data_IF_114835268937
#
_entry.id   IF_114835268937
#
_cell.length_a   1.000
_cell.length_b   1.000
_cell.length_c   1.000
_cell.angle_alpha   90.00
_cell.angle_beta   90.00
_cell.angle_gamma   90.00
#
_symmetry.space_group_name_H-M   'P 1'
#
loop_
_entity.id
_entity.type
_entity.pdbx_description
1 polymer ?
#
# COMPACT_ATOMS: atom_id res chain seq x y z
N UNK A 1 -3.13 -8.14 -25.74
CA UNK A 1 -2.31 -7.41 -24.62
C UNK A 1 -2.51 -6.86 -23.73
N UNK A 2 -3.50 -5.51 -24.02
CA UNK A 2 -4.00 -4.70 -22.77
C UNK A 2 -4.82 -4.58 -21.88
N UNK A 3 -5.77 -5.63 -22.42
CA UNK A 3 -7.05 -5.52 -21.64
C UNK A 3 -7.18 -6.17 -21.02
N UNK A 4 -5.83 -7.44 -20.32
CA UNK A 4 -5.94 -8.10 -19.34
C UNK A 4 -5.23 -7.02 -18.23
N UNK A 5 -4.07 -6.27 -18.55
CA UNK A 5 -3.90 -5.08 -17.53
C UNK A 5 -4.72 -4.12 -17.13
N UNK A 6 -5.81 -3.43 -17.87
CA UNK A 6 -6.50 -3.07 -17.92
C UNK A 6 -7.77 -3.15 -16.33
N UNK A 7 -7.65 -4.44 -16.41
CA UNK A 7 -8.70 -5.23 -15.45
C UNK A 7 -7.97 -4.81 -13.73
N UNK A 8 -6.69 -5.48 -14.05
CA UNK A 8 -5.71 -5.22 -12.55
C UNK A 8 -4.91 -3.75 -12.23
N UNK A 9 -5.61 -2.78 -13.00
CA UNK A 9 -5.09 -1.42 -12.92
C UNK A 9 -5.08 -1.16 -10.82
N UNK A 10 -6.60 -1.14 -10.82
CA UNK A 10 -7.15 -0.52 -9.59
C UNK A 10 -5.90 -1.39 -8.74
N UNK A 11 -6.18 -2.68 -8.71
CA UNK A 11 -5.49 -3.50 -7.87
C UNK A 11 -3.63 -2.87 -7.63
N UNK A 12 -2.91 -2.70 -8.83
CA UNK A 12 -2.10 -2.57 -9.37
C UNK A 12 -1.65 -0.68 -8.26
N UNK A 13 -2.62 0.15 -8.52
CA UNK A 13 -2.41 1.46 -7.78
C UNK A 13 -2.38 1.23 -5.89
N UNK A 14 -2.70 0.32 -5.66
CA UNK A 14 -2.95 0.08 -4.08
C UNK A 14 -2.06 -0.35 -3.67
N UNK A 15 -1.04 -1.34 -4.66
CA UNK A 15 -0.36 -2.16 -4.51
C UNK A 15 0.97 -1.04 -4.34
N UNK A 16 0.93 -0.16 -5.34
CA UNK A 16 2.04 0.76 -5.54
C UNK A 16 2.23 1.93 -4.32
N UNK A 17 0.80 2.63 -3.95
CA UNK A 17 0.48 3.21 -2.90
C UNK A 17 0.88 2.74 -1.52
N UNK A 18 0.34 1.25 -1.17
CA UNK A 18 1.33 0.85 -0.33
C UNK A 18 3.17 0.87 -0.40
N UNK A 19 3.54 0.52 -1.47
CA UNK A 19 4.91 0.93 -1.40
C UNK A 19 5.38 1.72 -1.28
N UNK A 20 4.69 2.83 -1.50
CA UNK A 20 5.21 4.28 -1.40
C UNK A 20 5.01 4.90 0.45
N UNK A 21 4.20 4.30 0.62
CA UNK A 21 3.82 4.59 2.39
C UNK A 21 4.96 3.59 2.78
N UNK A 22 5.25 2.52 2.72
CA UNK A 22 6.86 1.89 3.33
C UNK A 22 8.22 2.48 3.14
N UNK A 23 7.96 3.08 2.15
CA UNK A 23 8.99 3.25 1.21
C UNK A 23 9.69 5.12 1.71
N UNK A 24 8.56 5.82 1.73
CA UNK A 24 8.36 6.75 2.85
C UNK A 24 8.39 7.22 4.21
N UNK A 25 8.14 5.76 4.91
CA UNK A 25 8.37 5.74 6.54
C UNK A 25 9.74 5.59 6.42
N UNK A 26 11.07 4.60 5.47
CA UNK A 26 11.99 4.53 5.78
C UNK A 26 12.70 5.62 5.23
N UNK A 27 12.27 6.75 4.10
CA UNK A 27 13.04 7.66 3.87
C UNK A 27 13.18 8.60 5.31
N UNK A 28 12.12 8.78 5.87
CA UNK A 28 11.74 10.32 6.72
C UNK A 28 12.54 9.43 7.97
N UNK A 29 12.45 8.03 8.34
CA UNK A 29 12.75 7.60 9.49
C UNK A 29 12.03 7.67 10.67
N UNK A 30 13.14 7.15 11.69
CA UNK A 30 12.32 8.07 13.16
C UNK A 30 13.13 8.64 14.05
N UNK A 31 13.24 9.74 14.91
CA UNK A 31 14.30 9.95 15.60
C UNK A 31 13.16 10.51 16.91
N UNK A 32 14.06 10.53 18.20
CA UNK A 32 13.83 10.73 19.38
C UNK A 32 14.16 12.58 19.49
N UNK A 33 13.49 12.94 19.97
CA UNK A 33 13.38 14.68 20.19
C UNK A 33 14.31 15.13 21.54
N UNK A 34 14.66 16.24 21.70
CA UNK A 34 15.09 16.53 23.20
C UNK A 34 14.57 16.23 24.49
N UNK A 35 13.28 16.31 24.49
CA UNK A 35 12.31 16.50 25.10
C UNK A 35 11.79 14.56 25.37
N UNK A 36 12.61 13.93 24.72
CA UNK A 36 12.24 12.22 24.68
C UNK A 36 11.36 11.49 24.00
N UNK A 37 10.47 12.66 22.87
CA UNK A 37 9.10 11.70 22.45
C UNK A 37 9.97 11.55 20.95
N UNK A 38 9.24 10.20 20.78
CA UNK A 38 9.33 9.77 19.68
C UNK A 38 8.89 10.19 18.27
N UNK A 39 9.58 10.93 17.24
CA UNK A 39 8.98 11.31 16.20
C UNK A 39 9.33 10.57 15.49
N UNK A 40 8.28 10.37 14.51
CA UNK A 40 8.32 8.80 13.53
C UNK A 40 6.83 9.61 12.69
N UNK A 41 6.73 8.86 11.33
CA UNK A 41 5.37 9.27 10.63
C UNK A 41 4.92 7.66 10.40
N UNK A 42 4.41 6.93 11.69
CA UNK A 42 3.94 6.21 12.25
C UNK A 42 2.50 5.54 11.53
N UNK A 43 1.63 6.68 11.46
CA UNK A 43 0.49 7.12 10.11
C UNK A 43 0.65 6.03 9.19
N UNK A 44 2.12 5.98 8.48
CA UNK A 44 2.56 5.68 6.93
C UNK A 44 2.35 3.95 7.31
N UNK A 45 3.05 3.02 8.23
CA UNK A 45 3.01 2.00 8.62
C UNK A 45 1.53 1.31 8.60
N UNK A 46 0.16 1.71 9.47
CA UNK A 46 -0.99 1.43 9.14
C UNK A 46 -1.57 1.38 7.96
N UNK A 47 -1.09 3.04 7.24
CA UNK A 47 -1.64 3.12 5.92
C UNK A 47 -1.50 1.94 5.00
N UNK A 48 -0.25 1.39 4.91
CA UNK A 48 0.50 0.71 4.17
C UNK A 48 -0.02 -0.78 3.84
N UNK A 49 -0.55 -0.98 5.29
CA UNK A 49 -1.23 -2.07 5.90
C UNK A 49 -2.55 -1.96 4.90
N UNK A 50 -3.45 -1.41 5.17
CA UNK A 50 -4.80 -0.69 4.74
C UNK A 50 -4.94 -0.98 2.70
N UNK A 51 -3.77 0.04 2.29
CA UNK A 51 -4.02 -0.10 0.81
C UNK A 51 -3.02 -1.38 0.46
N UNK A 52 -2.37 -2.66 1.16
CA UNK A 52 -1.43 -3.68 0.97
C UNK A 52 -3.29 -4.76 0.66
N UNK A 53 -3.55 -4.34 2.11
CA UNK A 53 -5.04 -5.37 2.18
C UNK A 53 -6.10 -5.05 0.76
N UNK A 54 -6.71 -3.73 0.49
CA UNK A 54 -7.44 -3.41 -0.62
C UNK A 54 -6.73 -3.95 -2.03
N UNK A 55 -5.15 -4.48 -2.06
CA UNK A 55 -4.63 -4.17 -3.20
C UNK A 55 -5.00 -6.03 -3.06
N UNK A 56 -4.50 -6.82 -2.33
CA UNK A 56 -5.22 -8.15 -2.75
C UNK A 56 -6.44 -8.96 -2.57
N UNK A 57 -7.52 -7.93 -1.56
CA UNK A 57 -9.13 -8.11 -1.73
C UNK A 57 -9.46 -7.54 -2.81
N UNK A 58 -8.96 -6.30 -4.12
CA UNK A 58 -9.60 -6.31 -4.94
C UNK A 58 -8.90 -6.98 -6.22
N UNK A 59 -7.91 -7.80 -6.59
CA UNK A 59 -7.05 -8.38 -6.93
C UNK A 59 -7.74 -10.10 -7.10
N UNK A 60 -8.31 -10.75 -5.56
CA UNK A 60 -8.89 -11.63 -5.14
C UNK A 60 -10.62 -11.80 -6.13
N UNK A 61 -11.00 -10.40 -5.88
CA UNK A 61 -12.47 -10.43 -6.17
C UNK A 61 -12.45 -10.46 -7.71
N UNK A 62 -11.41 -9.69 -8.74
CA UNK A 62 -11.64 -9.71 -9.56
C UNK A 62 -10.81 -10.96 -10.37
N UNK A 63 -10.24 -11.74 -10.08
CA UNK A 63 -9.68 -13.10 -10.22
C UNK A 63 -11.53 -14.14 -9.89
N UNK A 64 -12.14 -13.80 -9.49
CA UNK A 64 -13.88 -14.38 -9.05
C UNK A 64 -14.33 -14.02 -9.65
N UNK A 65 -14.75 -12.90 -10.29
CA UNK A 65 -15.06 -12.37 -11.81
C UNK A 65 -14.76 -12.79 -12.58
N UNK A 66 -13.72 -13.20 -13.29
CA UNK A 66 -13.54 -13.80 -14.19
C UNK A 66 -13.67 -15.61 -13.93
N UNK A 67 -15.03 -15.52 -15.30
CA UNK A 67 -15.81 -16.90 -15.10
C UNK A 67 -14.18 -18.15 -16.15
N UNK A 68 -13.97 -19.50 -15.27
CA UNK A 68 -13.35 -20.22 -16.05
C UNK A 68 -13.54 -20.46 -17.75
#
# INVERSE_FOLDING_TARGET
>A
MRASLQKYRLPILFFTISLICYGSFHIIGSEVDKDGYLKEPFALIPLGYVFFFASVVTSVFLKGKTKP
#
